data_IF_899633256960
#
_entry.id   IF_899633256960
#
_cell.length_a   1.000
_cell.length_b   1.000
_cell.length_c   1.000
_cell.angle_alpha   90.00
_cell.angle_beta   90.00
_cell.angle_gamma   90.00
#
_symmetry.space_group_name_H-M   'P 1'
#
loop_
_entity.id
_entity.type
_entity.pdbx_description
1 polymer ?
2 non-polymer ?
3 water ?
#
# COMPACT_ATOMS: atom_id res chain seq x y z
N UNK A 1 5.38 -9.53 -13.67
CA UNK A 1 5.49 -10.95 -13.22
C UNK A 1 4.13 -11.41 -12.66
N UNK A 2 4.13 -12.21 -11.59
CA UNK A 2 2.86 -12.75 -11.11
C UNK A 2 1.84 -11.64 -10.73
N UNK A 3 2.30 -10.58 -10.09
CA UNK A 3 1.36 -9.58 -9.59
C UNK A 3 0.68 -8.61 -10.57
N UNK A 4 1.33 -8.27 -11.66
CA UNK A 4 0.76 -7.30 -12.63
C UNK A 4 0.62 -5.87 -12.03
N UNK A 5 1.55 -5.43 -11.21
CA UNK A 5 1.54 -3.99 -10.72
C UNK A 5 1.50 -2.96 -11.83
N UNK A 6 2.12 -3.25 -12.95
CA UNK A 6 2.17 -2.30 -14.03
C UNK A 6 0.80 -2.03 -14.65
N UNK A 7 -0.14 -2.94 -14.44
CA UNK A 7 -1.48 -2.81 -15.01
C UNK A 7 -2.35 -1.78 -14.24
N UNK A 8 -1.87 -1.35 -13.06
CA UNK A 8 -2.61 -0.40 -12.21
C UNK A 8 -2.69 0.97 -12.91
N UNK A 9 -3.74 1.76 -12.63
CA UNK A 9 -3.83 3.12 -13.20
C UNK A 9 -2.66 3.98 -12.67
N UNK A 10 -2.22 4.95 -13.47
CA UNK A 10 -1.07 5.72 -13.12
C UNK A 10 -1.32 6.47 -11.83
N UNK A 11 -2.52 7.04 -11.66
CA UNK A 11 -2.79 7.88 -10.48
C UNK A 11 -2.67 7.07 -9.19
N UNK A 12 -2.95 5.78 -9.29
CA UNK A 12 -2.82 4.83 -8.17
C UNK A 12 -1.37 4.52 -7.87
N UNK A 13 -0.61 4.19 -8.92
CA UNK A 13 0.80 3.92 -8.76
C UNK A 13 1.57 5.03 -8.09
N UNK A 14 1.26 6.29 -8.44
CA UNK A 14 1.83 7.47 -7.82
C UNK A 14 1.94 7.45 -6.31
N UNK A 15 0.92 6.89 -5.61
CA UNK A 15 0.86 6.89 -4.16
C UNK A 15 1.54 5.68 -3.45
N UNK A 16 1.99 4.69 -4.21
CA UNK A 16 2.52 3.46 -3.61
C UNK A 16 3.89 3.72 -2.92
N UNK A 17 4.02 3.42 -1.63
CA UNK A 17 5.42 3.43 -1.07
C UNK A 17 6.30 2.39 -1.76
N UNK A 18 7.60 2.67 -1.79
CA UNK A 18 8.61 1.78 -2.40
C UNK A 18 8.51 0.37 -1.88
N UNK A 19 8.32 0.26 -0.56
CA UNK A 19 8.31 -1.05 0.04
C UNK A 19 7.12 -1.92 -0.46
N UNK A 20 5.94 -1.33 -0.67
CA UNK A 20 4.82 -2.10 -1.26
C UNK A 20 5.18 -2.58 -2.66
N UNK A 21 5.79 -1.70 -3.49
CA UNK A 21 6.10 -2.06 -4.86
C UNK A 21 7.17 -3.12 -4.91
N UNK A 22 8.18 -3.00 -4.04
CA UNK A 22 9.28 -3.99 -4.04
C UNK A 22 8.74 -5.29 -3.58
N UNK A 23 7.82 -5.24 -2.60
CA UNK A 23 7.19 -6.51 -2.14
C UNK A 23 6.43 -7.15 -3.32
N UNK A 24 5.64 -6.35 -4.03
CA UNK A 24 4.78 -6.91 -5.14
C UNK A 24 5.64 -7.50 -6.25
N UNK A 25 6.74 -6.82 -6.59
CA UNK A 25 7.69 -7.33 -7.57
C UNK A 25 8.33 -8.65 -7.19
N UNK A 26 8.49 -8.85 -5.89
CA UNK A 26 9.19 -9.99 -5.38
C UNK A 26 8.33 -11.24 -5.44
N UNK A 27 6.99 -11.11 -5.53
CA UNK A 27 6.07 -12.25 -5.40
C UNK A 27 6.32 -13.20 -6.56
N UNK A 28 6.64 -14.46 -6.25
CA UNK A 28 6.87 -15.49 -7.27
C UNK A 28 5.54 -16.11 -7.68
N UNK A 29 5.58 -16.99 -8.70
CA UNK A 29 4.34 -17.53 -9.21
C UNK A 29 3.72 -18.43 -8.16
N UNK A 30 4.56 -19.10 -7.36
CA UNK A 30 3.97 -19.98 -6.32
C UNK A 30 3.53 -19.22 -5.04
N UNK A 31 4.05 -18.00 -4.86
CA UNK A 31 3.66 -17.13 -3.73
C UNK A 31 2.31 -16.42 -3.88
N UNK A 32 2.01 -15.98 -5.11
CA UNK A 32 0.78 -15.27 -5.34
C UNK A 32 -0.47 -16.04 -4.85
N UNK A 33 -0.55 -17.36 -5.15
CA UNK A 33 -1.76 -18.06 -4.74
C UNK A 33 -1.88 -18.14 -3.20
N UNK A 34 -0.75 -18.08 -2.48
CA UNK A 34 -0.80 -18.01 -1.00
C UNK A 34 -1.51 -16.71 -0.61
N UNK A 35 -1.14 -15.59 -1.21
CA UNK A 35 -1.79 -14.32 -0.85
C UNK A 35 -3.26 -14.36 -1.24
N UNK A 36 -3.55 -14.88 -2.43
CA UNK A 36 -4.92 -15.03 -2.90
C UNK A 36 -5.74 -15.80 -1.89
N UNK A 37 -5.32 -17.01 -1.54
CA UNK A 37 -6.10 -17.81 -0.56
C UNK A 37 -6.37 -17.02 0.75
N UNK A 38 -5.38 -16.32 1.25
CA UNK A 38 -5.55 -15.67 2.55
C UNK A 38 -6.41 -14.46 2.44
N UNK A 39 -6.15 -13.62 1.42
CA UNK A 39 -6.86 -12.32 1.29
C UNK A 39 -8.33 -12.57 0.92
N UNK A 40 -8.60 -13.69 0.25
CA UNK A 40 -9.99 -14.03 -0.16
C UNK A 40 -10.91 -14.29 1.05
N UNK A 41 -10.28 -14.58 2.19
CA UNK A 41 -11.04 -14.73 3.43
C UNK A 41 -11.53 -13.37 3.96
N UNK A 42 -10.86 -12.28 3.57
CA UNK A 42 -11.22 -10.92 4.00
C UNK A 42 -11.66 -9.99 2.89
N UNK A 43 -11.86 -8.73 3.28
CA UNK A 43 -12.05 -7.66 2.34
C UNK A 43 -10.70 -7.03 2.15
N UNK A 48 -2.87 -5.07 6.62
CA UNK A 48 -2.06 -6.28 6.66
C UNK A 48 -1.69 -6.67 8.06
N UNK A 49 -1.87 -5.75 9.00
CA UNK A 49 -1.61 -6.05 10.38
C UNK A 49 -1.89 -7.52 10.63
N UNK A 50 -3.13 -7.93 10.44
CA UNK A 50 -3.52 -9.29 10.78
C UNK A 50 -3.31 -10.30 9.64
N UNK A 51 -3.04 -9.81 8.44
CA UNK A 51 -2.82 -10.71 7.35
C UNK A 51 -1.53 -11.49 7.62
N UNK A 52 -0.60 -10.84 8.32
CA UNK A 52 0.74 -11.39 8.53
C UNK A 52 0.74 -12.77 9.19
N UNK A 53 -0.05 -12.90 10.26
CA UNK A 53 -0.21 -14.16 10.95
C UNK A 53 -0.71 -15.25 10.01
N UNK A 54 -1.81 -15.01 9.31
CA UNK A 54 -2.35 -16.01 8.41
C UNK A 54 -1.42 -16.37 7.23
N UNK A 55 -0.83 -15.35 6.61
CA UNK A 55 0.11 -15.62 5.55
C UNK A 55 1.29 -16.45 6.04
N UNK A 56 1.81 -16.13 7.22
CA UNK A 56 3.10 -16.72 7.65
C UNK A 56 2.88 -18.18 8.04
N UNK A 57 1.68 -18.47 8.52
CA UNK A 57 1.22 -19.84 8.80
C UNK A 57 1.39 -20.72 7.57
N UNK A 58 1.10 -20.13 6.41
CA UNK A 58 1.17 -20.85 5.15
C UNK A 58 2.52 -20.81 4.45
N UNK A 59 3.29 -19.74 4.67
CA UNK A 59 4.54 -19.45 3.98
C UNK A 59 5.34 -18.42 4.83
N UNK A 60 6.23 -18.91 5.70
CA UNK A 60 6.93 -18.07 6.66
C UNK A 60 7.63 -16.95 5.98
N UNK A 61 8.34 -17.25 4.90
CA UNK A 61 9.17 -16.25 4.25
C UNK A 61 8.38 -15.16 3.61
N UNK A 62 7.27 -15.54 2.97
CA UNK A 62 6.36 -14.55 2.47
C UNK A 62 5.84 -13.63 3.59
N UNK A 63 5.46 -14.21 4.73
CA UNK A 63 4.94 -13.42 5.86
C UNK A 63 6.00 -12.47 6.45
N UNK A 64 7.22 -12.95 6.50
CA UNK A 64 8.36 -12.09 6.91
C UNK A 64 8.47 -10.85 5.98
N UNK A 65 8.43 -11.10 4.67
CA UNK A 65 8.48 -9.99 3.70
C UNK A 65 7.27 -9.01 3.82
N UNK A 66 6.07 -9.56 4.05
CA UNK A 66 4.92 -8.69 4.29
C UNK A 66 5.12 -7.85 5.59
N UNK A 67 5.57 -8.46 6.70
CA UNK A 67 5.87 -7.73 7.94
C UNK A 67 6.87 -6.59 7.73
N UNK A 68 7.82 -6.83 6.84
CA UNK A 68 8.83 -5.79 6.51
C UNK A 68 8.20 -4.59 5.82
N UNK A 69 7.18 -4.83 4.99
CA UNK A 69 6.48 -3.73 4.35
C UNK A 69 5.81 -2.89 5.47
N UNK A 70 5.13 -3.54 6.39
CA UNK A 70 4.39 -2.80 7.41
C UNK A 70 5.34 -2.03 8.34
N UNK A 71 6.46 -2.62 8.63
CA UNK A 71 7.53 -1.97 9.41
C UNK A 71 8.01 -0.69 8.75
N UNK A 72 8.17 -0.79 7.43
CA UNK A 72 8.60 0.30 6.58
C UNK A 72 7.63 1.46 6.56
N UNK A 73 6.34 1.13 6.48
CA UNK A 73 5.30 2.11 6.39
C UNK A 73 5.30 2.96 7.70
N UNK A 74 5.71 2.35 8.82
CA UNK A 74 5.56 3.04 10.12
C UNK A 74 6.36 4.27 10.17
N UNK A 75 7.58 4.20 9.64
CA UNK A 75 8.53 5.29 9.75
C UNK A 75 7.91 6.52 9.10
N UNK A 76 7.06 6.29 8.10
CA UNK A 76 6.57 7.39 7.27
C UNK A 76 5.64 8.27 8.10
N UNK A 77 5.13 7.75 9.20
CA UNK A 77 4.19 8.57 10.00
C UNK A 77 4.88 9.44 11.05
N UNK A 78 6.15 9.19 11.29
CA UNK A 78 6.84 9.90 12.41
C UNK A 78 6.88 11.42 12.34
N UNK A 79 6.54 12.08 13.45
CA UNK A 79 6.67 13.54 13.49
C UNK A 79 5.61 14.39 12.80
N UNK A 80 4.71 13.71 12.08
CA UNK A 80 3.63 14.38 11.37
C UNK A 80 2.57 14.97 12.31
N UNK A 81 1.92 16.06 11.87
CA UNK A 81 0.81 16.71 12.56
C UNK A 81 -0.43 15.82 12.46
N UNK A 82 -1.45 16.06 13.28
CA UNK A 82 -2.67 15.24 13.30
C UNK A 82 -3.31 15.19 11.95
N UNK A 83 -3.31 16.31 11.22
CA UNK A 83 -3.96 16.36 9.88
C UNK A 83 -3.18 15.56 8.86
N UNK A 84 -1.85 15.68 8.92
CA UNK A 84 -1.03 14.97 7.96
C UNK A 84 -1.06 13.48 8.20
N UNK A 85 -1.10 13.08 9.48
CA UNK A 85 -1.23 11.66 9.85
C UNK A 85 -2.58 11.11 9.38
N UNK A 86 -3.66 11.86 9.61
CA UNK A 86 -5.01 11.44 9.07
C UNK A 86 -4.95 11.19 7.55
N UNK A 87 -4.28 12.10 6.85
CA UNK A 87 -4.08 11.96 5.41
C UNK A 87 -3.28 10.72 5.05
N UNK A 88 -2.13 10.56 5.71
CA UNK A 88 -1.28 9.39 5.42
C UNK A 88 -1.96 8.01 5.64
N UNK A 89 -2.75 7.88 6.70
CA UNK A 89 -3.53 6.65 6.95
C UNK A 89 -4.57 6.40 5.85
N UNK A 90 -5.16 7.46 5.33
CA UNK A 90 -6.06 7.31 4.13
C UNK A 90 -5.27 6.86 2.91
N UNK A 91 -4.04 7.40 2.74
CA UNK A 91 -3.22 7.01 1.62
C UNK A 91 -2.88 5.50 1.74
N UNK A 92 -2.45 5.04 2.94
CA UNK A 92 -2.04 3.67 3.07
C UNK A 92 -3.28 2.77 2.92
N UNK A 93 -4.44 3.19 3.43
CA UNK A 93 -5.68 2.42 3.21
C UNK A 93 -5.95 2.23 1.74
N UNK A 94 -5.76 3.28 0.94
CA UNK A 94 -5.95 3.15 -0.51
C UNK A 94 -4.99 2.10 -1.10
N UNK A 95 -3.70 2.23 -0.77
CA UNK A 95 -2.69 1.31 -1.29
C UNK A 95 -2.93 -0.14 -0.89
N UNK A 96 -3.35 -0.34 0.36
CA UNK A 96 -3.58 -1.69 0.88
C UNK A 96 -4.72 -2.32 0.13
N UNK A 97 -5.85 -1.62 0.06
CA UNK A 97 -7.08 -2.08 -0.66
C UNK A 97 -6.72 -2.46 -2.11
N UNK A 98 -5.97 -1.59 -2.78
CA UNK A 98 -5.56 -1.89 -4.12
C UNK A 98 -4.77 -3.15 -4.28
N UNK A 99 -3.76 -3.31 -3.45
CA UNK A 99 -2.89 -4.45 -3.55
C UNK A 99 -3.66 -5.73 -3.26
N UNK A 100 -4.59 -5.64 -2.31
CA UNK A 100 -5.50 -6.78 -2.03
C UNK A 100 -6.35 -7.10 -3.28
N UNK A 101 -6.90 -6.09 -3.93
CA UNK A 101 -7.80 -6.32 -5.09
C UNK A 101 -6.98 -6.90 -6.24
N UNK A 102 -5.77 -6.38 -6.43
CA UNK A 102 -4.90 -6.82 -7.49
C UNK A 102 -4.62 -8.30 -7.27
N UNK A 103 -4.37 -8.67 -6.01
CA UNK A 103 -4.02 -10.05 -5.69
C UNK A 103 -5.20 -11.01 -5.95
N UNK A 104 -6.41 -10.61 -5.57
CA UNK A 104 -7.54 -11.48 -5.65
C UNK A 104 -8.31 -11.40 -6.96
N UNK A 105 -7.89 -10.53 -7.87
CA UNK A 105 -8.59 -10.32 -9.13
C UNK A 105 -9.89 -9.54 -9.11
N UNK A 106 -10.02 -8.56 -8.22
CA UNK A 106 -11.15 -7.62 -8.22
C UNK A 106 -10.75 -6.36 -9.00
N UNK A 107 -11.73 -5.63 -9.59
CA UNK A 107 -11.38 -4.45 -10.35
C UNK A 107 -10.88 -3.30 -9.47
N UNK A 108 -10.12 -2.39 -10.08
CA UNK A 108 -9.54 -1.30 -9.39
C UNK A 108 -10.25 -0.03 -9.79
N UNK A 109 -10.74 0.69 -8.77
CA UNK A 109 -11.44 1.96 -9.03
C UNK A 109 -10.53 3.09 -8.54
N UNK A 110 -10.07 3.94 -9.45
CA UNK A 110 -9.03 4.90 -9.06
C UNK A 110 -9.64 6.18 -8.48
N UNK A 111 -10.95 6.17 -8.23
CA UNK A 111 -11.62 7.37 -7.63
C UNK A 111 -10.97 7.69 -6.29
N UNK A 112 -10.65 6.68 -5.48
CA UNK A 112 -10.07 6.99 -4.16
C UNK A 112 -8.71 7.71 -4.31
N UNK A 113 -7.94 7.32 -5.34
CA UNK A 113 -6.67 7.97 -5.63
C UNK A 113 -6.83 9.42 -6.13
N UNK A 114 -7.83 9.69 -6.95
CA UNK A 114 -8.12 11.07 -7.41
C UNK A 114 -8.52 11.89 -6.18
N UNK A 115 -9.27 11.29 -5.25
CA UNK A 115 -9.66 12.04 -3.97
C UNK A 115 -8.42 12.37 -3.16
N UNK A 116 -7.51 11.42 -3.00
CA UNK A 116 -6.25 11.69 -2.33
C UNK A 116 -5.43 12.83 -2.89
N UNK A 117 -5.36 12.87 -4.22
CA UNK A 117 -4.64 13.99 -4.85
C UNK A 117 -5.35 15.32 -4.56
N UNK A 118 -6.67 15.35 -4.68
CA UNK A 118 -7.42 16.59 -4.40
C UNK A 118 -7.17 17.04 -2.94
N UNK A 119 -7.18 16.08 -2.02
CA UNK A 119 -7.06 16.38 -0.60
C UNK A 119 -5.69 16.91 -0.28
N UNK A 120 -4.68 16.39 -0.98
CA UNK A 120 -3.29 16.78 -0.69
C UNK A 120 -3.16 18.26 -0.99
N UNK A 121 -3.84 18.64 -2.04
CA UNK A 121 -3.78 20.01 -2.53
C UNK A 121 -4.37 20.98 -1.55
N UNK A 122 -5.29 20.58 -0.70
CA UNK A 122 -5.88 21.54 0.25
C UNK A 122 -5.23 21.53 1.66
N UNK A 123 -4.15 20.76 1.81
CA UNK A 123 -3.39 20.76 3.07
C UNK A 123 -2.51 21.99 3.14
N UNK A 124 -2.11 22.36 4.35
CA UNK A 124 -1.24 23.52 4.52
C UNK A 124 0.09 23.28 3.87
N UNK A 125 0.77 24.35 3.53
CA UNK A 125 2.07 24.18 2.91
C UNK A 125 2.97 23.39 3.83
N UNK A 126 2.84 23.62 5.12
CA UNK A 126 3.72 22.95 6.07
C UNK A 126 3.46 21.43 6.11
N UNK A 127 2.18 21.04 6.04
CA UNK A 127 1.83 19.62 6.01
C UNK A 127 2.24 18.93 4.69
N UNK A 128 2.17 19.66 3.58
CA UNK A 128 2.53 19.08 2.27
C UNK A 128 4.03 18.87 2.32
N UNK A 129 4.78 19.83 2.88
CA UNK A 129 6.25 19.72 2.89
C UNK A 129 6.66 18.55 3.82
N UNK A 130 5.96 18.40 4.93
CA UNK A 130 6.29 17.33 5.89
C UNK A 130 6.04 15.91 5.29
N UNK A 131 4.88 15.78 4.62
CA UNK A 131 4.56 14.55 3.91
C UNK A 131 5.61 14.22 2.86
N UNK A 132 6.01 15.24 2.09
CA UNK A 132 7.05 14.99 1.03
C UNK A 132 8.39 14.60 1.67
N UNK A 133 8.69 15.20 2.80
CA UNK A 133 9.98 14.92 3.45
C UNK A 133 9.95 13.46 3.96
N UNK A 134 8.83 13.03 4.53
CA UNK A 134 8.71 11.67 5.00
C UNK A 134 8.53 10.60 3.89
N UNK A 135 8.07 11.01 2.72
CA UNK A 135 7.75 10.09 1.58
C UNK A 135 8.30 10.70 0.27
N UNK A 136 9.64 10.81 0.12
CA UNK A 136 10.23 11.51 -1.04
C UNK A 136 10.03 10.67 -2.31
N UNK A 137 9.60 9.41 -2.11
CA UNK A 137 9.39 8.48 -3.27
C UNK A 137 7.96 8.51 -3.82
N UNK A 138 7.06 9.22 -3.14
CA UNK A 138 5.67 9.30 -3.58
C UNK A 138 5.36 10.59 -4.37
N UNK A 139 4.56 10.46 -5.43
CA UNK A 139 4.10 11.61 -6.18
C UNK A 139 2.66 11.98 -5.67
N UNK A 140 2.58 12.97 -4.79
CA UNK A 140 1.32 13.24 -4.15
C UNK A 140 0.36 13.96 -5.10
X LIG B 1 3.67 -7.37 -15.88
X LIG B 1 2.90 -8.40 -15.23
X LIG B 1 4.95 -7.22 -15.20
X LIG B 1 3.86 -7.72 -17.30
X LIG B 1 2.89 -6.13 -15.72
X LIG C 1 -13.08 11.17 1.75
X LIG C 1 -11.97 10.38 2.31
X LIG C 1 -12.72 12.55 2.08
X LIG C 1 -13.20 10.93 0.31
X LIG C 1 -14.39 10.81 2.37
#
# INVERSE_FOLDING_TARGET
GAMSVASLPECVKNFFPTEQLEFSSSITADEKPVLHEVFQKHSCFSQCGEMIDEVSKKHPELGKRLATVLEGNKKRLDGLSPAAVEYAKKLIHMVTTTLCSLTVGKPIDDADAKRLHQEFQSLSSEDQAALRKNNPDIKF
SO4 S O1 O2 O3 O4
SO4 S O1 O2 O3 O4
#
